data_IF_145400349121
#
_entry.id   IF_145400349121
#
_cell.length_a   1.000
_cell.length_b   1.000
_cell.length_c   1.000
_cell.angle_alpha   90.00
_cell.angle_beta   90.00
_cell.angle_gamma   90.00
#
_symmetry.space_group_name_H-M   'P 1'
#
loop_
_entity.id
_entity.type
_entity.pdbx_description
1 polymer ?
#
# COMPACT_ATOMS: atom_id res chain seq x y z
N UNK A 1 -76.40 32.07 64.15
CA UNK A 1 -75.62 30.71 62.90
C UNK A 1 -75.38 31.50 61.25
N UNK A 2 -74.75 32.57 61.35
CA UNK A 2 -74.68 33.15 59.75
C UNK A 2 -72.40 32.48 59.71
N UNK A 3 -71.97 32.35 61.19
CA UNK A 3 -70.87 32.07 61.06
C UNK A 3 -70.18 30.05 61.10
N UNK A 4 -70.78 29.49 61.08
CA UNK A 4 -70.67 27.94 61.32
C UNK A 4 -70.50 27.48 59.36
N UNK A 5 -71.89 28.74 58.34
CA UNK A 5 -71.89 28.64 56.74
C UNK A 5 -70.78 29.22 56.39
N UNK A 6 -69.76 29.80 57.38
CA UNK A 6 -68.59 30.70 56.27
C UNK A 6 -67.34 29.22 56.48
N UNK A 7 -67.37 28.47 57.86
CA UNK A 7 -66.50 27.54 57.50
C UNK A 7 -66.70 26.43 57.06
N UNK A 8 -68.33 26.01 56.67
CA UNK A 8 -68.69 25.05 55.67
C UNK A 8 -68.36 25.36 54.00
N UNK A 9 -68.25 26.40 53.82
CA UNK A 9 -67.88 26.89 52.84
C UNK A 9 -65.91 26.90 51.97
N UNK A 10 -65.76 27.28 53.36
CA UNK A 10 -64.09 27.00 53.10
C UNK A 10 -63.48 25.41 53.06
N UNK A 11 -63.84 24.69 54.03
CA UNK A 11 -63.92 23.32 54.18
C UNK A 11 -63.86 23.06 52.88
N UNK A 12 -65.14 23.33 51.96
CA UNK A 12 -65.63 23.05 50.86
C UNK A 12 -64.76 23.54 49.82
N UNK A 13 -64.33 24.42 49.72
CA UNK A 13 -63.11 25.04 48.72
C UNK A 13 -61.60 24.24 48.93
N UNK A 14 -61.45 24.17 50.31
CA UNK A 14 -60.13 23.17 50.36
C UNK A 14 -60.14 21.98 49.67
N UNK A 15 -61.17 21.31 49.73
CA UNK A 15 -61.12 20.10 49.34
C UNK A 15 -61.71 19.75 48.21
N UNK A 16 -61.95 20.80 47.50
CA UNK A 16 -62.42 20.75 46.14
C UNK A 16 -60.37 21.34 45.33
N UNK A 17 -59.97 22.16 45.86
CA UNK A 17 -58.46 22.89 45.82
C UNK A 17 -57.47 21.44 46.15
N UNK A 18 -57.69 20.91 47.32
CA UNK A 18 -57.16 19.57 47.55
C UNK A 18 -57.32 18.28 46.14
N UNK A 19 -58.73 18.36 45.97
CA UNK A 19 -58.62 17.15 45.12
C UNK A 19 -58.34 17.61 43.51
N UNK A 20 -57.90 19.02 43.22
CA UNK A 20 -57.80 19.37 42.00
C UNK A 20 -56.11 19.64 41.62
N UNK A 21 -55.53 19.43 43.18
CA UNK A 21 -54.33 19.65 43.42
C UNK A 21 -53.83 17.97 43.14
N UNK A 22 -54.76 16.91 43.99
CA UNK A 22 -54.33 15.74 43.33
C UNK A 22 -54.50 15.03 41.97
N UNK A 23 -55.38 16.01 41.13
CA UNK A 23 -55.80 15.56 39.56
C UNK A 23 -54.78 16.06 38.85
N UNK A 24 -53.97 17.15 39.51
CA UNK A 24 -52.70 18.27 38.88
C UNK A 24 -51.51 17.37 39.24
N UNK A 25 -51.28 17.18 39.87
CA UNK A 25 -50.17 15.78 40.39
C UNK A 25 -49.87 14.59 39.75
N UNK A 26 -51.31 14.13 39.41
CA UNK A 26 -51.41 12.36 38.40
C UNK A 26 -51.53 12.92 37.25
N UNK A 27 -51.30 13.84 36.59
CA UNK A 27 -50.89 14.37 35.29
C UNK A 27 -49.84 13.38 35.20
N UNK A 28 -49.27 12.15 34.63
CA UNK A 28 -48.09 11.43 34.18
C UNK A 28 -47.65 12.39 33.14
N UNK A 29 -46.09 12.31 32.88
CA UNK A 29 -45.45 13.03 32.10
C UNK A 29 -45.78 12.33 31.10
N UNK A 30 -46.42 12.72 30.05
CA UNK A 30 -46.52 11.94 28.85
C UNK A 30 -45.47 11.59 27.92
N UNK A 31 -44.74 10.14 27.77
CA UNK A 31 -43.95 9.85 27.11
C UNK A 31 -44.26 9.96 25.64
N UNK A 32 -43.63 11.01 24.64
CA UNK A 32 -44.02 10.63 23.01
C UNK A 32 -42.78 9.40 22.84
N UNK A 33 -43.45 8.70 22.15
CA UNK A 33 -43.04 7.49 21.37
C UNK A 33 -42.61 7.98 20.13
N UNK A 34 -41.62 7.87 19.82
CA UNK A 34 -41.50 8.04 17.86
C UNK A 34 -41.05 6.62 17.71
N UNK A 35 -41.98 6.03 16.36
CA UNK A 35 -41.28 4.60 15.68
C UNK A 35 -40.81 4.73 14.47
N UNK A 36 -40.40 3.62 13.74
CA UNK A 36 -39.64 3.59 12.40
C UNK A 36 -40.64 1.97 12.30
N UNK A 37 -41.44 1.94 10.90
CA UNK A 37 -41.61 0.57 10.69
C UNK A 37 -40.87 -0.59 9.82
N UNK A 38 -41.16 -1.72 10.70
CA UNK A 38 -40.33 -3.06 10.35
C UNK A 38 -40.46 -2.88 8.70
N UNK A 39 -39.50 -2.85 7.63
CA UNK A 39 -39.54 -3.02 6.48
C UNK A 39 -38.96 -4.10 5.85
N UNK A 40 -39.26 -5.00 4.59
CA UNK A 40 -38.71 -5.58 3.70
C UNK A 40 -37.84 -5.19 3.01
N UNK A 41 -36.93 -5.48 2.49
CA UNK A 41 -36.24 -4.88 1.28
C UNK A 41 -34.75 -5.36 1.92
N UNK A 42 -34.03 -5.37 0.24
CA UNK A 42 -32.47 -5.75 0.22
C UNK A 42 -31.33 -4.62 1.28
N UNK A 43 -30.54 -5.53 1.65
CA UNK A 43 -29.10 -4.66 2.83
C UNK A 43 -28.07 -5.02 2.15
N UNK A 44 -27.11 -3.88 1.90
CA UNK A 44 -25.95 -3.94 0.82
C UNK A 44 -24.72 -4.10 1.91
N UNK A 45 -24.42 -4.86 2.29
CA UNK A 45 -23.22 -4.52 3.45
C UNK A 45 -21.70 -4.08 2.20
N UNK A 46 -21.63 -2.84 2.23
CA UNK A 46 -20.48 -2.32 1.46
C UNK A 46 -19.12 -1.74 2.34
N UNK A 47 -17.64 -2.50 1.96
CA UNK A 47 -16.67 -1.43 2.21
C UNK A 47 -16.39 0.19 1.57
N UNK A 48 -16.59 0.97 1.73
CA UNK A 48 -16.09 2.19 1.21
C UNK A 48 -14.48 2.31 1.44
N UNK A 49 -13.80 2.59 0.35
CA UNK A 49 -12.51 2.95 0.21
C UNK A 49 -11.81 4.29 -0.59
N UNK A 50 -11.36 4.76 -0.30
CA UNK A 50 -10.44 5.44 -1.56
C UNK A 50 -9.26 4.88 -1.81
N UNK A 51 -8.67 5.21 -3.34
CA UNK A 51 -7.78 5.03 -3.83
C UNK A 51 -7.23 5.73 -4.84
N UNK A 52 -6.18 5.30 -5.38
CA UNK A 52 -5.39 5.96 -6.27
C UNK A 52 -5.65 5.39 -7.59
N UNK A 53 -5.83 5.81 -8.88
CA UNK A 53 -5.74 5.25 -10.02
C UNK A 53 -4.35 5.69 -10.46
N UNK A 54 -3.45 3.88 -11.11
CA UNK A 54 -2.45 3.58 -11.69
C UNK A 54 -2.70 2.98 -12.57
N UNK A 55 -1.04 3.07 -13.81
CA UNK A 55 -1.52 2.24 -14.80
C UNK A 55 -0.07 0.78 -14.32
N UNK A 56 -1.03 -0.22 -14.54
CA UNK A 56 -0.64 -1.49 -14.66
C UNK A 56 1.17 -1.80 -14.38
N UNK A 57 2.02 -1.53 -15.78
CA UNK A 57 3.00 -1.17 -15.10
C UNK A 57 3.39 -0.01 -15.52
N UNK A 58 4.55 0.71 -14.41
CA UNK A 58 5.09 1.95 -14.53
C UNK A 58 6.67 2.01 -14.40
N UNK A 59 7.77 2.45 -15.17
CA UNK A 59 8.74 2.65 -15.14
C UNK A 59 9.42 3.69 -15.26
N UNK A 60 10.11 3.79 -14.26
CA UNK A 60 10.88 5.34 -14.20
C UNK A 60 12.37 5.30 -14.51
N UNK A 61 12.79 6.11 -15.85
CA UNK A 61 13.66 6.33 -16.56
C UNK A 61 14.48 7.25 -15.73
N UNK A 62 15.90 6.81 -15.53
CA UNK A 62 16.81 7.75 -14.85
C UNK A 62 17.91 7.53 -15.68
N UNK A 63 18.80 8.28 -15.29
CA UNK A 63 20.21 8.83 -15.84
C UNK A 63 21.06 7.45 -14.81
N UNK A 64 22.28 7.20 -15.70
CA UNK A 64 23.49 6.45 -14.89
C UNK A 64 24.60 7.27 -14.80
N UNK A 65 24.15 8.32 -15.64
CA UNK A 65 25.68 9.30 -15.49
C UNK A 65 25.43 10.76 -15.29
N UNK A 66 26.09 11.38 -14.76
CA UNK A 66 25.90 13.03 -14.38
C UNK A 66 26.53 13.45 -15.87
N UNK A 67 25.62 14.87 -16.02
CA UNK A 67 26.10 15.84 -16.96
C UNK A 67 24.65 16.39 -17.52
N UNK A 68 24.87 17.20 -18.19
CA UNK A 68 23.54 18.35 -18.56
C UNK A 68 22.98 17.73 -19.87
N UNK A 69 21.40 18.07 -19.51
CA UNK A 69 20.38 17.12 -21.06
C UNK A 69 20.92 18.45 -21.79
N UNK A 70 21.11 17.43 -23.07
CA UNK A 70 21.40 18.43 -23.95
C UNK A 70 20.41 18.51 -25.23
N UNK A 71 19.05 17.42 -24.39
CA UNK A 71 18.60 17.37 -26.06
C UNK A 71 17.37 16.23 -25.03
N UNK A 72 15.72 16.50 -24.71
CA UNK A 72 14.69 15.51 -25.24
C UNK A 72 14.22 15.49 -26.23
N UNK A 73 14.33 14.17 -27.14
CA UNK A 73 13.46 13.82 -28.03
C UNK A 73 11.63 13.24 -27.63
N UNK A 74 11.39 13.11 -26.34
CA UNK A 74 10.28 12.53 -25.94
C UNK A 74 9.53 13.82 -24.68
N UNK A 75 8.27 14.39 -24.74
CA UNK A 75 7.94 15.11 -23.86
C UNK A 75 6.67 14.66 -23.66
N UNK A 76 5.44 14.97 -22.55
CA UNK A 76 4.67 14.67 -21.85
C UNK A 76 3.26 14.00 -22.57
N UNK A 77 2.77 13.17 -22.88
CA UNK A 77 1.93 12.36 -23.62
C UNK A 77 2.62 11.42 -25.08
N UNK A 78 3.72 11.95 -24.76
CA UNK A 78 4.35 10.86 -26.42
C UNK A 78 4.53 9.34 -26.15
N UNK A 79 4.18 8.89 -27.21
CA UNK A 79 3.99 7.33 -27.53
C UNK A 79 5.66 7.53 -27.78
N UNK A 80 6.33 6.05 -27.16
CA UNK A 80 7.53 6.00 -27.18
C UNK A 80 7.50 4.05 -27.38
N UNK A 81 8.24 3.60 -27.95
CA UNK A 81 8.77 2.27 -28.15
C UNK A 81 10.38 1.59 -27.54
N UNK A 82 9.99 0.21 -26.96
CA UNK A 82 11.35 0.04 -26.41
C UNK A 82 12.80 0.40 -27.39
N UNK A 83 13.88 0.94 -26.83
CA UNK A 83 14.97 1.12 -27.07
C UNK A 83 14.99 2.60 -28.11
N UNK A 84 13.78 3.17 -27.79
CA UNK A 84 13.89 4.72 -28.41
C UNK A 84 14.32 5.44 -27.85
N UNK A 85 15.08 6.29 -28.20
CA UNK A 85 15.85 7.32 -27.72
C UNK A 85 15.31 8.86 -26.92
N UNK A 86 14.84 8.71 -25.80
CA UNK A 86 13.90 9.52 -24.76
C UNK A 86 14.62 10.84 -24.53
N UNK A 87 16.10 10.86 -24.23
CA UNK A 87 16.95 12.15 -23.86
C UNK A 87 18.43 12.05 -23.91
N UNK A 88 19.12 12.52 -23.94
CA UNK A 88 20.19 12.72 -24.32
C UNK A 88 21.47 13.80 -23.81
N UNK A 89 22.11 13.36 -23.20
CA UNK A 89 23.13 14.34 -21.74
C UNK A 89 24.57 14.44 -22.74
N UNK A 90 24.83 15.12 -22.53
CA UNK A 90 26.38 15.76 -23.58
C UNK A 90 27.16 14.94 -23.12
N UNK A 91 27.76 14.52 -24.47
CA UNK A 91 28.75 13.41 -24.68
C UNK A 91 29.74 14.28 -24.54
N UNK A 92 29.56 15.50 -24.35
CA UNK A 92 31.55 15.99 -25.20
C UNK A 92 32.59 15.40 -24.30
N UNK A 93 32.26 15.42 -23.01
CA UNK A 93 33.31 14.97 -21.34
C UNK A 93 33.39 13.28 -21.91
N UNK A 94 32.76 12.67 -22.46
CA UNK A 94 32.99 11.17 -22.12
C UNK A 94 33.29 10.42 -23.60
N UNK A 95 33.16 11.30 -24.83
CA UNK A 95 33.94 11.78 -25.65
C UNK A 95 35.03 11.85 -25.90
N UNK A 96 35.55 12.62 -24.73
CA UNK A 96 37.01 13.40 -24.34
C UNK A 96 37.49 12.06 -23.70
N UNK A 97 37.48 11.34 -22.82
CA UNK A 97 37.73 10.47 -22.24
C UNK A 97 37.69 9.19 -22.85
N UNK A 98 37.30 8.67 -23.73
CA UNK A 98 36.86 7.70 -24.63
C UNK A 98 38.10 7.49 -25.50
N UNK A 99 38.53 9.17 -25.83
CA UNK A 99 39.30 9.22 -27.08
C UNK A 99 41.06 9.08 -26.43
N UNK A 100 40.92 9.69 -25.24
CA UNK A 100 41.94 9.44 -24.06
C UNK A 100 42.62 8.32 -23.98
N UNK A 101 41.16 6.92 -23.77
CA UNK A 101 41.62 5.89 -23.14
C UNK A 101 42.46 4.79 -24.10
N UNK A 102 41.69 5.62 -25.75
CA UNK A 102 41.96 4.75 -26.96
C UNK A 102 43.24 5.29 -27.53
N UNK A 103 43.73 6.12 -27.04
CA UNK A 103 44.82 6.68 -27.15
C UNK A 103 45.98 5.66 -26.39
N UNK A 104 45.63 5.58 -25.06
CA UNK A 104 46.54 4.64 -23.97
C UNK A 104 46.69 3.39 -24.77
N UNK A 105 45.61 3.03 -24.88
CA UNK A 105 45.90 1.50 -25.61
C UNK A 105 46.84 1.09 -26.72
N UNK A 106 46.47 2.68 -27.82
CA UNK A 106 47.36 2.66 -28.39
C UNK A 106 48.73 2.92 -28.05
N UNK A 107 49.49 3.01 -27.41
CA UNK A 107 50.72 3.32 -26.55
C UNK A 107 50.97 1.62 -26.13
N UNK A 108 49.93 1.47 -25.49
CA UNK A 108 50.24 0.07 -25.01
C UNK A 108 50.92 -0.65 -26.03
N UNK A 109 50.38 -0.66 -27.71
CA UNK A 109 49.86 -1.97 -28.58
C UNK A 109 51.46 -0.93 -28.88
N UNK A 110 51.84 -0.20 -29.06
CA UNK A 110 53.12 -0.02 -29.77
C UNK A 110 54.40 -0.31 -28.66
N UNK A 111 54.35 -0.33 -27.32
CA UNK A 111 54.83 -0.66 -26.33
C UNK A 111 55.85 -2.38 -26.27
N UNK A 112 54.07 -3.30 -26.67
CA UNK A 112 54.50 -4.30 -27.35
C UNK A 112 55.03 -4.97 -28.57
N UNK A 113 54.97 -3.95 -29.53
CA UNK A 113 55.98 -4.13 -30.53
C UNK A 113 57.16 -3.60 -30.50
N UNK A 114 57.57 -2.90 -29.65
CA UNK A 114 58.90 -2.90 -29.23
C UNK A 114 59.44 -4.07 -28.03
N UNK A 115 58.69 -3.92 -27.55
CA UNK A 115 58.86 -5.85 -26.24
C UNK A 115 59.70 -6.63 -27.54
N UNK A 116 58.42 -6.62 -28.01
CA UNK A 116 58.85 -7.92 -29.49
C UNK A 116 60.14 -7.94 -30.13
N UNK A 117 60.62 -6.83 -30.88
CA UNK A 117 61.43 -6.30 -31.31
C UNK A 117 62.74 -6.38 -30.23
N UNK A 118 63.09 -6.40 -28.77
CA UNK A 118 64.17 -6.93 -28.21
C UNK A 118 63.98 -8.25 -27.89
N UNK A 119 62.64 -9.06 -27.92
CA UNK A 119 63.00 -10.24 -27.97
C UNK A 119 63.71 -11.15 -29.04
N UNK A 120 63.33 -10.61 -30.14
CA UNK A 120 63.84 -11.06 -31.55
C UNK A 120 65.51 -10.22 -31.35
N UNK A 121 65.90 -9.24 -30.91
CA UNK A 121 67.39 -8.56 -30.80
C UNK A 121 68.16 -9.86 -30.04
N UNK A 122 67.40 -9.87 -28.51
CA UNK A 122 67.92 -11.32 -27.62
C UNK A 122 68.05 -12.60 -28.05
N UNK A 123 66.85 -13.04 -28.74
CA UNK A 123 67.26 -14.12 -29.80
C UNK A 123 68.35 -14.39 -30.12
N UNK A 124 69.00 -13.56 -31.57
CA UNK A 124 69.67 -12.90 -32.34
C UNK A 124 71.15 -13.24 -31.52
N UNK A 125 71.29 -12.76 -30.44
CA UNK A 125 72.40 -12.41 -29.68
C UNK A 125 72.66 -13.84 -29.14
N UNK A 126 71.77 -14.89 -28.59
CA UNK A 126 71.48 -16.25 -27.98
C UNK A 126 72.00 -17.46 -29.01
N UNK A 127 71.58 -17.03 -30.43
CA UNK A 127 71.72 -17.75 -31.58
C UNK A 127 73.46 -17.69 -31.75
N UNK A 128 74.23 -16.62 -31.47
CA UNK A 128 75.78 -16.02 -31.86
C UNK A 128 76.35 -17.07 -30.34
N UNK A 129 75.84 -16.78 -29.61
CA UNK A 129 76.47 -17.14 -28.11
C UNK A 129 76.61 -18.98 -27.84
N UNK A 130 75.38 -19.25 -28.50
CA UNK A 130 75.51 -20.54 -28.29
C UNK A 130 76.34 -21.83 -29.63
N UNK A 131 76.07 -21.01 -30.71
CA UNK A 131 77.16 -20.88 -31.29
C UNK A 131 78.61 -21.17 -31.22
N UNK A 132 79.02 -20.02 -30.58
CA UNK A 132 79.83 -20.15 -29.57
C UNK A 132 80.69 -20.90 -28.90
N UNK A 133 79.56 -20.96 -27.66
CA UNK A 133 79.73 -22.19 -26.68
C UNK A 133 79.89 -23.80 -27.27
N UNK A 134 78.99 -23.90 -28.44
CA UNK A 134 78.92 -25.21 -28.93
C UNK A 134 80.55 -25.49 -29.65
N UNK A 135 80.46 -24.78 -30.65
CA UNK A 135 82.43 -24.68 -30.97
C UNK A 135 83.46 -24.95 -29.88
N UNK A 136 83.13 -24.05 -28.68
CA UNK A 136 84.33 -23.86 -27.40
C UNK A 136 84.30 -25.53 -26.55
N UNK A 137 82.99 -25.90 -26.53
CA UNK A 137 82.51 -27.68 -25.70
C UNK A 137 83.78 -28.59 -27.19
N UNK A 138 83.54 -28.27 -28.34
CA UNK A 138 84.02 -29.09 -29.46
C UNK A 138 85.63 -29.10 -29.13
N UNK A 139 86.46 -27.95 -29.38
CA UNK A 139 87.65 -27.60 -29.10
C UNK A 139 88.43 -27.96 -28.01
N UNK A 140 87.91 -27.86 -26.83
CA UNK A 140 88.17 -28.20 -25.24
C UNK A 140 88.07 -29.90 -25.13
N UNK A 141 87.13 -30.62 -25.46
CA UNK A 141 87.31 -32.19 -26.05
C UNK A 141 88.30 -32.66 -26.92
N UNK A 142 88.86 -31.39 -27.81
CA UNK A 142 89.98 -32.02 -28.94
C UNK A 142 91.67 -31.50 -27.78
N UNK A 143 91.32 -31.46 -26.21
CA UNK A 143 92.30 -30.77 -25.73
C UNK A 143 92.67 -29.47 -26.25
N UNK A 144 92.33 -28.36 -27.06
CA UNK A 144 93.25 -27.85 -27.48
C UNK A 144 92.77 -26.31 -26.72
N UNK A 145 91.20 -26.32 -25.67
CA UNK A 145 91.08 -25.18 -25.37
C UNK A 145 91.14 -25.01 -23.70
N UNK A 146 91.90 -24.28 -23.13
CA UNK A 146 91.82 -24.08 -21.50
C UNK A 146 90.60 -24.28 -20.63
N UNK A 147 90.06 -24.61 -19.49
CA UNK A 147 88.80 -24.85 -19.20
C UNK A 147 88.12 -23.23 -18.69
N UNK A 148 89.06 -22.31 -18.27
CA UNK A 148 88.56 -21.15 -18.13
C UNK A 148 87.66 -20.20 -19.11
N UNK A 149 88.51 -20.73 -20.44
CA UNK A 149 87.94 -20.20 -21.35
C UNK A 149 86.65 -20.85 -21.98
N UNK A 150 86.22 -22.32 -21.52
CA UNK A 150 85.33 -22.56 -21.43
C UNK A 150 84.07 -22.60 -20.80
N UNK A 151 84.38 -21.93 -19.46
CA UNK A 151 83.49 -21.58 -18.50
C UNK A 151 82.67 -20.55 -18.79
N UNK A 152 83.90 -19.46 -19.48
CA UNK A 152 83.35 -18.03 -19.86
C UNK A 152 82.76 -18.30 -21.05
N UNK A 153 82.92 -19.19 -21.94
CA UNK A 153 81.95 -19.44 -23.31
C UNK A 153 80.45 -19.79 -22.80
N UNK A 154 80.32 -20.70 -21.40
CA UNK A 154 79.14 -21.52 -20.85
C UNK A 154 78.54 -19.77 -20.49
N UNK A 155 79.38 -19.50 -19.31
CA UNK A 155 78.62 -17.94 -18.65
C UNK A 155 78.08 -17.21 -19.58
N UNK A 156 78.80 -16.82 -21.07
CA UNK A 156 78.14 -15.99 -21.94
C UNK A 156 76.93 -16.55 -22.62
N UNK A 157 76.97 -17.72 -22.89
CA UNK A 157 75.69 -18.57 -22.90
C UNK A 157 74.96 -18.79 -22.22
N UNK A 158 74.86 -19.06 -20.70
CA UNK A 158 74.05 -18.85 -20.12
C UNK A 158 73.20 -17.57 -19.60
N UNK A 159 74.00 -16.71 -19.86
CA UNK A 159 73.74 -15.26 -19.35
C UNK A 159 72.89 -14.58 -20.97
N UNK A 160 73.17 -14.77 -21.82
CA UNK A 160 72.56 -14.89 -23.36
C UNK A 160 71.18 -15.51 -23.36
N UNK A 161 70.82 -16.97 -22.33
CA UNK A 161 69.73 -17.68 -22.74
C UNK A 161 68.70 -16.72 -21.44
N UNK A 162 69.44 -15.92 -20.10
CA UNK A 162 68.78 -15.62 -19.39
C UNK A 162 67.91 -14.35 -19.89
N UNK A 163 68.69 -13.63 -20.83
CA UNK A 163 68.30 -12.52 -21.60
C UNK A 163 66.68 -12.58 -22.30
N UNK A 164 66.99 -13.61 -22.96
CA UNK A 164 65.70 -14.58 -24.20
C UNK A 164 64.50 -14.47 -22.90
N UNK A 165 64.56 -15.12 -22.01
CA UNK A 165 64.12 -15.53 -20.74
C UNK A 165 63.00 -13.90 -20.35
N UNK A 166 64.21 -13.31 -20.06
CA UNK A 166 63.71 -11.48 -19.10
C UNK A 166 63.06 -10.77 -20.73
N UNK A 167 63.62 -11.03 -21.81
CA UNK A 167 62.67 -10.03 -22.72
C UNK A 167 61.58 -11.27 -23.29
N UNK A 168 61.24 -12.45 -23.14
CA UNK A 168 59.69 -13.28 -23.40
C UNK A 168 58.74 -12.08 -21.78
N UNK A 169 59.42 -12.24 -20.39
CA UNK A 169 58.62 -12.11 -19.85
C UNK A 169 58.06 -10.37 -19.79
N UNK A 170 58.71 -9.17 -20.45
CA UNK A 170 58.49 -8.27 -20.73
C UNK A 170 56.99 -8.46 -21.93
N UNK A 171 57.34 -9.54 -22.62
CA UNK A 171 56.14 -9.03 -23.65
C UNK A 171 54.85 -9.62 -23.08
N UNK A 172 54.75 -10.64 -21.98
CA UNK A 172 53.69 -10.58 -20.73
C UNK A 172 53.15 -9.76 -20.48
N UNK A 173 54.30 -8.96 -19.86
CA UNK A 173 53.95 -7.79 -18.86
C UNK A 173 53.44 -6.85 -19.97
N UNK A 174 53.37 -6.43 -20.98
CA UNK A 174 53.03 -5.78 -22.25
C UNK A 174 51.59 -6.38 -22.86
N UNK A 175 51.30 -7.53 -22.91
CA UNK A 175 50.23 -8.02 -23.30
C UNK A 175 49.25 -7.84 -22.18
N UNK A 176 49.36 -8.00 -20.80
CA UNK A 176 48.84 -7.79 -19.50
C UNK A 176 48.17 -6.12 -19.67
N UNK A 177 49.25 -5.37 -19.89
CA UNK A 177 49.09 -3.88 -19.72
C UNK A 177 47.73 -3.47 -21.17
N UNK A 178 47.63 -4.24 -22.27
CA UNK A 178 46.81 -3.98 -23.20
C UNK A 178 45.79 -4.35 -22.56
N UNK A 179 45.35 -5.76 -22.06
CA UNK A 179 44.55 -6.28 -21.82
C UNK A 179 43.40 -5.17 -20.67
N UNK A 180 44.39 -4.43 -19.50
CA UNK A 180 44.01 -3.41 -18.63
C UNK A 180 43.77 -2.01 -19.60
N UNK A 181 44.11 -1.84 -20.22
CA UNK A 181 43.67 -0.25 -21.41
C UNK A 181 42.65 -1.19 -22.21
N UNK A 182 42.30 -1.95 -22.75
CA UNK A 182 41.19 -2.62 -23.31
C UNK A 182 39.80 -2.47 -22.35
N UNK A 183 40.03 -3.11 -21.23
CA UNK A 183 38.89 -2.94 -20.38
C UNK A 183 38.80 -1.54 -19.37
N UNK A 184 39.43 -0.47 -19.64
CA UNK A 184 39.66 1.17 -19.52
C UNK A 184 38.82 1.41 -20.56
N UNK A 185 39.17 1.49 -22.44
CA UNK A 185 38.45 2.06 -23.04
C UNK A 185 36.87 1.21 -23.31
N UNK A 186 36.47 -0.09 -22.52
CA UNK A 186 35.00 -0.75 -22.51
C UNK A 186 34.22 -0.11 -21.53
N UNK A 187 35.45 0.72 -20.13
CA UNK A 187 34.68 1.62 -19.80
C UNK A 187 34.13 2.77 -19.95
N UNK A 188 34.88 3.63 -20.75
CA UNK A 188 35.16 4.65 -21.25
C UNK A 188 33.33 4.81 -22.12
N UNK A 189 33.37 3.60 -23.02
CA UNK A 189 32.56 3.56 -24.61
C UNK A 189 31.03 3.05 -23.63
N UNK A 190 31.27 2.39 -22.33
CA UNK A 190 30.02 2.65 -21.93
C UNK A 190 28.94 3.63 -21.08
N UNK A 191 30.20 4.62 -20.78
CA UNK A 191 29.70 5.45 -19.56
C UNK A 191 29.29 6.65 -21.04
N UNK A 192 29.91 6.64 -22.20
CA UNK A 192 29.60 7.42 -23.44
C UNK A 192 27.98 6.92 -24.09
N UNK A 193 28.03 5.12 -24.11
CA UNK A 193 26.62 4.66 -24.16
C UNK A 193 25.30 5.12 -23.35
N UNK A 194 25.52 5.29 -21.62
CA UNK A 194 24.70 6.12 -20.92
C UNK A 194 24.68 7.36 -21.30
N UNK A 195 25.21 8.09 -21.85
CA UNK A 195 24.80 9.53 -22.47
C UNK A 195 23.43 9.65 -23.28
N UNK A 196 23.15 8.55 -23.57
CA UNK A 196 21.91 8.38 -24.59
C UNK A 196 20.80 7.37 -24.01
N UNK A 197 20.09 8.55 -23.32
CA UNK A 197 18.89 7.19 -22.55
C UNK A 197 17.30 7.04 -23.35
N UNK A 198 17.08 5.61 -22.83
CA UNK A 198 16.00 5.22 -24.18
C UNK A 198 15.10 4.86 -23.34
N UNK A 199 13.98 4.44 -23.58
CA UNK A 199 12.87 3.59 -23.45
C UNK A 199 13.39 2.50 -22.90
N UNK A 200 12.82 1.65 -21.67
CA UNK A 200 13.32 0.39 -21.50
C UNK A 200 11.62 -0.73 -21.96
N UNK A 201 10.84 0.49 -22.12
CA UNK A 201 9.46 -0.11 -22.53
C UNK A 201 8.53 0.80 -23.43
N UNK A 202 8.03 -0.17 -24.08
CA UNK A 202 6.65 0.70 -25.09
C UNK A 202 5.79 0.94 -24.04
N UNK A 203 5.39 2.54 -24.13
CA UNK A 203 4.16 2.97 -23.76
C UNK A 203 4.51 4.51 -23.87
N UNK A 204 3.37 5.39 -23.20
CA UNK A 204 3.04 6.61 -22.99
C UNK A 204 4.27 7.27 -21.74
N UNK A 205 4.52 8.64 -21.95
CA UNK A 205 5.29 9.46 -21.26
C UNK A 205 4.10 9.94 -20.32
N UNK A 206 4.06 9.82 -18.55
CA UNK A 206 3.14 10.42 -17.93
C UNK A 206 3.89 12.04 -17.38
N UNK A 207 5.05 11.10 -17.12
CA UNK A 207 5.73 12.33 -16.73
C UNK A 207 7.33 12.49 -17.00
N UNK A 208 7.53 14.52 -16.94
CA UNK A 208 9.00 14.72 -17.33
C UNK A 208 9.28 15.69 -16.07
N UNK A 209 10.69 14.97 -15.98
CA UNK A 209 11.09 15.61 -14.56
C UNK A 209 12.41 16.78 -14.42
N UNK A 210 12.76 16.60 -15.83
CA UNK A 210 14.12 17.21 -16.28
C UNK A 210 13.46 18.17 -17.24
N UNK A 211 14.28 19.85 -17.91
CA UNK A 211 14.82 20.24 -19.25
C UNK A 211 15.56 20.51 -19.49
N UNK A 212 15.73 20.80 -20.45
CA UNK A 212 16.99 20.97 -21.31
C UNK A 212 17.87 21.96 -20.86
N UNK A 213 19.02 21.71 -20.82
CA UNK A 213 19.96 22.35 -20.43
C UNK A 213 19.93 22.09 -18.66
N UNK A 214 19.41 21.33 -17.72
CA UNK A 214 19.28 21.03 -17.19
C UNK A 214 20.74 19.84 -16.90
N UNK A 215 21.28 20.35 -15.34
CA UNK A 215 22.21 19.50 -15.05
C UNK A 215 22.27 17.90 -14.17
N UNK A 216 21.77 16.91 -14.41
CA UNK A 216 21.46 15.93 -13.35
C UNK A 216 22.70 15.33 -13.27
N UNK A 217 22.22 14.94 -11.71
CA UNK A 217 23.33 14.14 -10.86
C UNK A 217 23.16 12.87 -10.38
N UNK A 218 23.90 11.76 -11.08
CA UNK A 218 23.62 10.58 -10.61
C UNK A 218 24.61 9.75 -9.58
N UNK A 219 25.17 10.57 -8.96
CA UNK A 219 26.41 10.26 -7.73
C UNK A 219 25.82 9.72 -6.66
N UNK A 220 23.67 9.57 -6.22
CA UNK A 220 23.59 9.13 -4.92
C UNK A 220 22.61 9.10 -5.03
N UNK A 221 21.56 9.31 -5.93
CA UNK A 221 20.42 8.82 -6.59
C UNK A 221 20.52 8.92 -8.02
N UNK A 222 19.92 7.98 -8.75
CA UNK A 222 19.77 8.62 -9.86
C UNK A 222 18.14 9.14 -10.16
N UNK A 223 18.62 10.24 -11.23
CA UNK A 223 17.35 11.07 -11.23
C UNK A 223 16.80 10.83 -12.03
N UNK A 224 15.11 10.39 -11.66
CA UNK A 224 14.45 10.18 -12.53
C UNK A 224 14.11 11.29 -13.35
N UNK A 225 14.46 10.67 -15.29
CA UNK A 225 13.62 11.78 -16.13
C UNK A 225 12.72 11.95 -16.31
N UNK A 226 12.47 10.75 -17.32
CA UNK A 226 10.59 10.51 -17.36
C UNK A 226 9.91 9.37 -16.35
N UNK A 227 8.88 9.14 -16.68
CA UNK A 227 7.86 8.29 -15.96
C UNK A 227 7.20 8.08 -16.87
N UNK A 228 7.23 6.21 -17.70
CA UNK A 228 6.62 5.87 -18.62
C UNK A 228 5.99 4.69 -18.20
N UNK A 229 4.51 4.97 -18.58
CA UNK A 229 3.61 4.08 -18.63
C UNK A 229 3.07 3.09 -19.68
N UNK A 230 3.20 1.54 -19.24
CA UNK A 230 3.06 0.79 -20.97
C UNK A 230 1.92 0.83 -21.10
N UNK A 231 0.81 0.70 -20.91
CA UNK A 231 -0.54 0.68 -21.06
C UNK A 231 -1.77 1.19 -20.31
N UNK A 232 -2.17 2.50 -21.01
CA UNK A 232 -3.49 3.14 -20.12
C UNK A 232 -4.52 2.80 -20.83
N UNK A 233 -4.99 1.79 -21.37
CA UNK A 233 -5.97 0.83 -21.80
C UNK A 233 -6.95 -0.27 -20.41
N UNK A 234 -5.46 -0.48 -19.91
CA UNK A 234 -5.92 -1.25 -18.49
C UNK A 234 -5.19 -0.84 -17.30
N UNK A 235 -5.80 -0.69 -16.06
CA UNK A 235 -5.16 0.27 -15.20
C UNK A 235 -5.70 -0.47 -13.96
N UNK A 236 -5.36 -0.08 -12.45
CA UNK A 236 -5.59 -0.54 -11.45
C UNK A 236 -5.88 0.85 -10.41
N UNK A 237 -7.03 0.68 -9.65
CA UNK A 237 -7.26 1.07 -8.52
C UNK A 237 -6.69 0.39 -7.65
N UNK A 238 -5.40 1.27 -6.81
CA UNK A 238 -4.72 1.35 -5.87
C UNK A 238 -6.01 1.58 -4.41
N UNK A 239 -6.74 0.97 -4.09
CA UNK A 239 -7.91 1.32 -2.87
C UNK A 239 -7.36 1.09 -1.28
N UNK A 240 -7.45 1.79 -0.69
CA UNK A 240 -6.75 1.63 0.69
C UNK A 240 -7.86 1.53 1.82
N UNK A 241 -7.84 0.23 2.33
CA UNK A 241 -8.71 -0.62 2.83
C UNK A 241 -8.54 -0.74 4.25
N UNK A 242 -9.36 -0.76 5.64
CA UNK A 242 -8.66 -1.05 7.04
C UNK A 242 -8.43 -2.42 7.00
N UNK A 243 -8.06 -2.74 7.97
CA UNK A 243 -7.78 -3.97 8.37
C UNK A 243 -8.78 -4.74 8.63
N UNK A 244 -9.48 -4.27 9.56
CA UNK A 244 -10.94 -4.91 9.78
C UNK A 244 -11.98 -5.25 9.04
N UNK A 245 -11.60 -4.44 7.76
CA UNK A 245 -12.55 -5.26 6.65
C UNK A 245 -11.99 -5.65 5.66
N UNK A 246 -10.59 -6.03 5.48
CA UNK A 246 -9.80 -6.83 4.72
C UNK A 246 -10.05 -8.51 4.37
N UNK A 247 -10.60 -9.16 5.62
CA UNK A 247 -11.02 -10.28 5.43
C UNK A 247 -12.36 -10.46 4.96
N UNK A 248 -13.18 -9.68 4.76
CA UNK A 248 -14.42 -9.51 4.26
C UNK A 248 -14.03 -9.58 2.88
N UNK A 249 -13.59 -9.25 2.57
CA UNK A 249 -13.34 -8.32 1.16
C UNK A 249 -12.96 -10.15 0.13
N UNK A 250 -13.68 -10.02 -1.07
CA UNK A 250 -13.20 -11.66 -1.75
C UNK A 250 -12.05 -11.39 -3.24
N UNK A 251 -11.51 -11.69 -3.88
CA UNK A 251 -10.97 -11.72 -4.70
C UNK A 251 -11.95 -11.90 -6.15
N UNK A 252 -11.45 -11.54 -7.23
CA UNK A 252 -12.73 -11.50 -8.06
C UNK A 252 -14.17 -10.95 -7.79
N UNK A 253 -14.37 -10.51 -7.05
CA UNK A 253 -15.53 -9.40 -7.07
C UNK A 253 -15.70 -8.61 -7.54
N UNK A 254 -16.66 -7.68 -8.57
CA UNK A 254 -17.20 -6.79 -9.16
C UNK A 254 -17.63 -5.48 -7.92
N UNK A 255 -16.25 -4.56 -8.32
CA UNK A 255 -16.68 -3.44 -7.67
C UNK A 255 -16.89 -2.35 -8.34
N UNK A 256 -17.61 -1.65 -8.47
CA UNK A 256 -17.81 0.24 -8.03
C UNK A 256 -16.93 1.51 -7.78
N UNK A 257 -16.91 1.84 -8.57
CA UNK A 257 -16.41 3.40 -7.96
C UNK A 257 -16.50 4.48 -9.17
N UNK A 258 -16.29 5.64 -8.35
CA UNK A 258 -16.06 6.84 -9.00
C UNK A 258 -14.59 7.69 -8.63
N UNK A 259 -14.59 8.66 -9.83
CA UNK A 259 -13.88 9.25 -10.18
C UNK A 259 -14.25 10.76 -9.56
N UNK A 260 -13.16 11.78 -9.10
CA UNK A 260 -13.73 13.55 -8.78
C UNK A 260 -13.79 14.19 -10.50
N UNK A 261 -12.85 13.38 -11.53
CA UNK A 261 -13.51 14.39 -12.46
C UNK A 261 -14.64 14.08 -13.29
N UNK A 262 -15.11 13.02 -12.90
CA UNK A 262 -16.30 12.59 -13.75
C UNK A 262 -17.71 12.16 -12.42
N UNK A 263 -18.31 12.40 -11.89
CA UNK A 263 -18.59 12.56 -10.84
C UNK A 263 -20.36 11.88 -11.01
N UNK A 264 -20.67 12.14 -12.43
CA UNK A 264 -21.76 11.62 -12.55
C UNK A 264 -21.72 10.21 -13.93
N UNK A 265 -20.23 9.49 -13.88
CA UNK A 265 -19.93 8.04 -14.37
C UNK A 265 -19.32 7.25 -12.95
N UNK A 266 -20.66 5.68 -13.56
CA UNK A 266 -19.44 5.23 -12.41
C UNK A 266 -19.15 3.80 -13.27
N UNK A 267 -18.04 3.64 -12.73
CA UNK A 267 -17.04 2.83 -13.47
C UNK A 267 -16.64 1.73 -12.32
N UNK A 268 -16.84 0.32 -12.98
CA UNK A 268 -16.72 -1.25 -12.92
C UNK A 268 -15.23 -1.49 -12.90
N UNK A 269 -14.86 -2.55 -11.53
CA UNK A 269 -13.78 -3.40 -11.90
C UNK A 269 -13.81 -4.35 -11.12
N UNK A 270 -12.80 -5.29 -10.90
CA UNK A 270 -12.91 -6.58 -10.39
C UNK A 270 -11.60 -6.86 -9.12
N UNK A 271 -12.22 -6.96 -7.91
CA UNK A 271 -11.00 -7.46 -7.07
C UNK A 271 -9.84 -8.37 -7.46
N UNK A 272 -8.57 -7.87 -7.68
CA UNK A 272 -7.98 -8.59 -8.46
C UNK A 272 -7.12 -9.38 -7.72
N UNK A 273 -6.14 -8.57 -6.74
CA UNK A 273 -5.84 -9.01 -5.31
C UNK A 273 -5.38 -7.85 -4.18
N UNK A 274 -5.33 -8.46 -3.07
CA UNK A 274 -4.86 -7.48 -1.48
C UNK A 274 -3.81 -7.92 -1.63
N UNK A 275 -2.62 -6.66 -0.94
CA UNK A 275 -1.58 -6.62 -0.60
C UNK A 275 -1.38 -7.25 0.33
N UNK A 276 -0.57 -7.77 0.66
CA UNK A 276 -0.27 -8.40 2.44
C UNK A 276 0.83 -7.34 3.28
N UNK A 277 1.07 -6.12 2.27
CA UNK A 277 1.97 -5.20 3.23
C UNK A 277 1.26 -4.14 3.38
N UNK A 278 1.11 -4.11 4.74
CA UNK A 278 0.71 -2.70 4.79
C UNK A 278 1.22 -1.54 5.34
N UNK A 279 0.37 -0.76 4.85
CA UNK A 279 0.68 1.20 4.97
C UNK A 279 -0.14 1.64 6.27
N UNK A 280 0.56 2.53 7.35
CA UNK A 280 0.32 2.56 8.73
C UNK A 280 0.36 4.28 8.35
N UNK A 281 -0.83 5.02 7.97
CA UNK A 281 -0.57 6.35 8.52
C UNK A 281 -1.34 6.97 9.42
N UNK A 282 -0.86 7.60 10.44
CA UNK A 282 -1.24 8.14 11.45
C UNK A 282 -1.90 7.28 12.44
N UNK A 283 -1.25 6.23 12.47
CA UNK A 283 -1.32 4.82 13.30
C UNK A 283 -2.86 3.99 12.86
N UNK A 284 -3.34 4.52 11.57
CA UNK A 284 -4.07 3.22 11.38
C UNK A 284 -3.34 2.57 10.09
N UNK A 285 -4.07 1.54 10.22
CA UNK A 285 -3.39 0.47 9.57
C UNK A 285 -4.17 -0.19 8.28
N UNK A 286 -3.75 0.46 7.02
CA UNK A 286 -4.62 -0.16 5.76
C UNK A 286 -3.59 -0.75 4.70
N UNK A 287 -4.80 -1.64 4.21
CA UNK A 287 -3.83 -2.61 2.92
C UNK A 287 -4.28 -2.10 1.89
N UNK A 288 -3.20 -2.57 0.76
CA UNK A 288 -3.86 -1.87 -0.77
C UNK A 288 -5.13 -2.85 -1.76
N UNK A 289 -5.94 -2.87 -1.66
CA UNK A 289 -7.08 -3.66 -2.23
C UNK A 289 -6.80 -3.57 -3.73
N UNK A 290 -5.82 -4.21 -4.78
CA UNK A 290 -5.79 -3.91 -5.97
C UNK A 290 -7.47 -4.53 -7.01
N UNK A 291 -7.60 -3.11 -7.61
CA UNK A 291 -9.15 -3.43 -8.42
C UNK A 291 -8.50 -3.02 -9.92
N UNK A 292 -8.41 -4.20 -11.01
CA UNK A 292 -7.95 -4.56 -12.26
C UNK A 292 -9.79 -3.29 -13.00
N UNK A 293 -9.39 -2.49 -14.02
CA UNK A 293 -10.64 -1.77 -14.36
C UNK A 293 -10.07 -1.79 -15.83
N UNK A 294 -10.91 -1.30 -17.04
CA UNK A 294 -10.51 -1.45 -18.23
C UNK A 294 -10.61 0.37 -18.61
N UNK A 295 -9.59 0.72 -19.53
CA UNK A 295 -9.73 2.28 -19.80
C UNK A 295 -9.94 2.80 -21.52
N UNK A 296 -10.71 1.65 -21.92
CA UNK A 296 -10.89 1.72 -23.10
C UNK A 296 -10.66 3.08 -24.24
N UNK A 297 -11.35 4.37 -23.71
CA UNK A 297 -11.28 5.62 -24.21
C UNK A 297 -10.32 6.46 -23.30
N UNK A 298 -9.32 5.87 -22.46
CA UNK A 298 -8.57 6.86 -21.84
C UNK A 298 -8.74 8.03 -21.61
N UNK A 299 -10.12 7.74 -20.81
CA UNK A 299 -10.93 9.10 -19.86
C UNK A 299 -10.16 9.10 -18.42
N UNK A 300 -9.63 8.63 -18.14
CA UNK A 300 -9.08 8.00 -16.73
C UNK A 300 -7.75 8.08 -16.80
N UNK A 301 -6.59 9.10 -15.72
CA UNK A 301 -5.61 9.01 -15.91
C UNK A 301 -4.69 8.81 -14.09
N UNK A 302 -3.38 8.25 -14.48
CA UNK A 302 -2.99 7.55 -13.44
C UNK A 302 -2.45 9.20 -12.56
N UNK A 303 -3.16 9.00 -11.33
CA UNK A 303 -2.80 10.25 -10.12
C UNK A 303 -3.87 10.30 -9.98
N UNK A 304 -5.30 10.00 -10.56
CA UNK A 304 -6.68 10.25 -10.16
C UNK A 304 -7.53 9.18 -9.14
N UNK A 305 -7.95 10.40 -8.27
CA UNK A 305 -8.30 9.69 -7.24
C UNK A 305 -10.02 8.96 -7.31
N UNK A 306 -10.13 7.85 -6.72
CA UNK A 306 -11.02 7.10 -7.06
C UNK A 306 -11.80 6.55 -5.55
N UNK A 307 -12.91 7.01 -5.38
CA UNK A 307 -13.95 6.46 -4.55
C UNK A 307 -14.68 4.84 -4.85
N UNK A 308 -14.01 3.95 -4.19
CA UNK A 308 -14.55 2.23 -4.28
C UNK A 308 -15.29 1.90 -3.52
N UNK A 309 -16.66 1.30 -3.85
CA UNK A 309 -17.62 0.49 -3.24
C UNK A 309 -17.79 -0.94 -3.48
N UNK A 310 -17.12 -1.67 -2.53
CA UNK A 310 -16.93 -3.00 -2.50
C UNK A 310 -17.51 -3.73 -1.88
N UNK A 311 -18.53 -4.51 -2.79
CA UNK A 311 -20.42 -5.45 -1.71
C UNK A 311 -19.39 -6.32 -0.66
N UNK A 312 -19.98 -6.31 0.11
CA UNK A 312 -19.11 -7.71 0.72
C UNK A 312 -20.04 -8.63 1.02
N UNK A 313 -21.28 -8.73 1.18
CA UNK A 313 -22.12 -9.03 1.36
C UNK A 313 -23.87 -8.42 1.13
N UNK A 314 -24.79 -9.32 0.61
CA UNK A 314 -26.16 -8.85 -0.10
C UNK A 314 -27.07 -9.74 0.66
N UNK A 315 -28.13 -9.43 0.78
CA UNK A 315 -29.11 -9.99 1.12
C UNK A 315 -30.61 -9.31 0.56
N UNK A 316 -31.06 -10.35 -0.39
CA UNK A 316 -31.93 -9.76 -1.04
C UNK A 316 -33.34 -10.02 -0.27
N UNK A 317 -34.33 -9.59 0.02
CA UNK A 317 -35.84 -9.61 0.72
C UNK A 317 -36.00 -10.19 2.16
N UNK A 318 -34.98 -9.10 3.06
CA UNK A 318 -34.95 -9.53 4.28
C UNK A 318 -35.54 -8.78 5.09
N UNK A 319 -35.66 -8.74 6.10
CA UNK A 319 -36.20 -7.80 7.48
C UNK A 319 -35.39 -7.10 8.01
N UNK A 320 -35.20 -5.79 8.00
CA UNK A 320 -34.33 -4.92 8.43
C UNK A 320 -34.98 -3.58 9.30
N UNK A 321 -34.38 -3.31 10.41
CA UNK A 321 -34.23 -2.63 11.62
C UNK A 321 -33.59 -1.61 11.52
N UNK A 322 -33.95 -0.61 11.59
CA UNK A 322 -33.03 1.18 11.42
C UNK A 322 -32.47 0.77 12.49
N UNK A 323 -30.94 0.78 12.74
CA UNK A 323 -30.19 0.91 13.84
C UNK A 323 -30.36 1.76 14.73
N UNK A 324 -30.81 2.79 14.87
CA UNK A 324 -31.74 3.73 15.73
C UNK A 324 -32.36 2.74 16.84
N UNK A 325 -33.02 1.61 16.17
CA UNK A 325 -33.95 1.01 16.86
C UNK A 325 -33.36 -0.20 17.70
N UNK A 326 -32.13 -0.38 17.26
CA UNK A 326 -30.84 -1.12 18.37
C UNK A 326 -30.53 -0.68 19.27
N UNK A 327 -30.40 0.79 19.27
CA UNK A 327 -29.63 1.26 20.05
C UNK A 327 -30.60 2.26 21.32
N UNK A 328 -31.84 1.79 21.02
CA UNK A 328 -32.99 2.40 22.04
C UNK A 328 -32.95 1.71 22.94
N UNK A 329 -33.04 2.89 24.13
CA UNK A 329 -32.93 2.54 26.20
C UNK A 329 -34.37 2.87 26.22
N UNK A 330 -35.57 2.54 27.13
CA UNK A 330 -36.96 3.00 27.30
C UNK A 330 -36.22 4.11 28.67
N UNK A 331 -36.93 4.90 28.80
CA UNK A 331 -36.78 5.78 30.28
C UNK A 331 -37.89 5.11 31.13
N UNK A 332 -37.19 3.61 31.57
CA UNK A 332 -37.64 3.04 32.71
C UNK A 332 -36.50 2.69 34.06
N UNK A 333 -36.94 2.21 34.78
CA UNK A 333 -36.05 1.79 35.70
C UNK A 333 -35.25 0.64 35.49
N UNK A 334 -33.69 0.20 36.21
CA UNK A 334 -33.17 -0.90 35.40
C UNK A 334 -34.16 -2.21 36.42
N UNK A 335 -34.45 -1.97 36.90
CA UNK A 335 -35.66 -3.09 37.63
C UNK A 335 -36.85 -3.78 37.07
N UNK A 336 -37.55 -2.65 36.61
CA UNK A 336 -38.83 -2.50 35.78
C UNK A 336 -38.27 -3.38 34.30
N UNK A 337 -37.18 -2.92 33.40
CA UNK A 337 -36.46 -3.61 32.39
C UNK A 337 -36.17 -5.16 32.61
N UNK A 338 -35.87 -5.33 33.81
CA UNK A 338 -35.05 -6.87 34.22
C UNK A 338 -36.91 -7.68 34.23
N UNK A 339 -37.39 -6.97 35.21
CA UNK A 339 -38.95 -7.70 35.21
C UNK A 339 -39.77 -8.21 33.99
N UNK A 340 -39.88 -7.01 32.98
CA UNK A 340 -40.12 -7.35 32.05
C UNK A 340 -39.15 -8.28 31.00
N UNK A 341 -38.12 -8.34 30.68
CA UNK A 341 -37.23 -9.28 29.99
C UNK A 341 -37.37 -10.48 30.98
N UNK A 342 -37.67 -10.63 32.30
CA UNK A 342 -38.21 -11.97 33.14
C UNK A 342 -39.68 -12.75 32.35
N UNK A 343 -40.68 -11.79 32.17
CA UNK A 343 -41.78 -11.83 32.06
C UNK A 343 -41.96 -12.25 30.36
N UNK A 344 -41.25 -11.68 29.65
CA UNK A 344 -41.31 -12.25 28.33
C UNK A 344 -40.01 -13.32 27.88
N UNK A 345 -39.82 -13.63 28.79
CA UNK A 345 -38.28 -14.81 29.09
C UNK A 345 -37.32 -14.33 28.29
N UNK A 346 -36.50 -13.45 28.31
CA UNK A 346 -35.80 -12.98 27.57
C UNK A 346 -34.07 -12.99 28.80
N UNK A 347 -33.81 -14.43 28.37
CA UNK A 347 -32.21 -14.49 29.46
C UNK A 347 -30.96 -13.64 28.80
N UNK A 348 -30.39 -13.64 29.63
CA UNK A 348 -28.61 -13.00 29.15
C UNK A 348 -28.74 -11.87 28.53
N UNK A 349 -29.78 -10.68 29.15
CA UNK A 349 -29.53 -9.73 29.03
C UNK A 349 -28.40 -8.50 29.78
N UNK A 350 -27.91 -9.58 30.74
CA UNK A 350 -26.92 -9.13 31.21
C UNK A 350 -25.28 -8.68 31.10
N UNK A 351 -25.10 -8.91 29.72
CA UNK A 351 -23.45 -8.58 29.34
C UNK A 351 -23.42 -7.65 28.17
N UNK A 352 -24.49 -6.70 28.46
CA UNK A 352 -24.54 -5.38 27.62
C UNK A 352 -24.30 -4.24 28.77
N UNK A 353 -23.31 -4.53 30.04
CA UNK A 353 -22.35 -3.55 30.78
C UNK A 353 -20.77 -3.40 30.24
N UNK A 354 -21.15 -2.04 29.97
CA UNK A 354 -19.26 -0.83 29.63
C UNK A 354 -18.72 -1.87 29.90
N UNK A 355 -17.66 -1.14 28.74
CA UNK A 355 -15.96 -1.70 28.96
C UNK A 355 -14.96 -1.00 29.99
N UNK A 356 -15.98 -0.99 31.32
CA UNK A 356 -15.21 -0.33 32.20
C UNK A 356 -15.26 -0.84 33.71
N UNK A 357 -14.65 -2.27 33.65
CA UNK A 357 -14.41 -3.07 34.70
C UNK A 357 -13.26 -4.43 34.17
N UNK A 358 -12.52 -4.42 33.69
CA UNK A 358 -11.62 -5.66 33.50
C UNK A 358 -10.51 -4.43 33.83
N UNK A 359 -9.76 -4.29 34.79
CA UNK A 359 -8.75 -4.30 35.17
C UNK A 359 -8.52 -4.16 36.80
N UNK A 360 -8.67 -5.29 37.22
CA UNK A 360 -8.10 -5.79 38.43
C UNK A 360 -8.70 -7.33 38.83
N UNK A 361 -7.75 -8.33 38.02
CA UNK A 361 -7.40 -9.67 38.60
C UNK A 361 -6.65 -10.30 37.96
N UNK A 362 -5.06 -10.05 38.34
CA UNK A 362 -4.08 -11.29 38.15
C UNK A 362 -3.70 -11.98 38.77
N UNK A 363 -3.93 -13.27 38.28
CA UNK A 363 -3.36 -14.85 39.01
C UNK A 363 -3.89 -15.87 38.94
N UNK A 364 -2.98 -16.43 38.15
CA UNK A 364 -2.55 -18.10 38.07
C UNK A 364 -3.61 -18.97 36.84
N UNK A 365 -2.82 -19.23 35.84
CA UNK A 365 -3.05 -20.89 35.57
C UNK A 365 -3.77 -21.17 35.20
N UNK A 366 -3.59 -22.20 34.34
CA UNK A 366 -4.00 -23.14 33.69
C UNK A 366 -4.50 -22.85 32.09
N UNK A 367 -4.09 -23.84 31.20
CA UNK A 367 -4.34 -24.55 29.89
C UNK A 367 -5.42 -24.34 29.86
N UNK A 368 -6.61 -24.35 28.95
CA UNK A 368 -7.89 -25.07 28.28
C UNK A 368 -7.98 -24.74 26.68
N UNK A 369 -8.05 -25.92 26.01
CA UNK A 369 -8.29 -26.16 24.90
C UNK A 369 -8.61 -25.06 23.87
N UNK A 370 -8.21 -24.53 22.91
CA UNK A 370 -8.42 -23.71 22.05
C UNK A 370 -9.50 -24.70 21.25
N UNK A 371 -10.85 -24.56 21.20
CA UNK A 371 -11.59 -25.24 20.31
C UNK A 371 -12.56 -23.67 19.75
N UNK A 372 -12.33 -23.91 18.44
CA UNK A 372 -12.87 -22.94 17.60
C UNK A 372 -14.28 -22.41 18.03
N UNK A 373 -14.42 -21.36 18.85
CA UNK A 373 -15.69 -21.03 18.86
C UNK A 373 -16.30 -20.03 17.44
N UNK A 374 -17.60 -21.45 17.68
CA UNK A 374 -18.38 -20.84 16.35
C UNK A 374 -18.64 -19.08 16.74
N UNK A 375 -19.19 -18.41 15.75
CA UNK A 375 -19.17 -16.67 15.68
C UNK A 375 -19.92 -17.10 16.70
N UNK A 376 -20.59 -16.18 18.16
CA UNK A 376 -21.61 -16.01 18.39
C UNK A 376 -22.71 -15.00 17.32
N UNK A 377 -23.90 -15.54 17.18
CA UNK A 377 -24.42 -14.51 16.08
C UNK A 377 -24.92 -13.46 17.26
N UNK A 378 -24.57 -12.08 16.88
CA UNK A 378 -24.63 -10.91 17.63
C UNK A 378 -26.26 -10.88 17.73
N UNK A 379 -27.06 -10.70 18.94
CA UNK A 379 -28.33 -10.89 19.47
C UNK A 379 -28.71 -9.36 20.34
N UNK A 380 -29.61 -8.61 19.56
CA UNK A 380 -30.29 -7.25 20.44
C UNK A 380 -31.41 -7.38 20.47
N UNK A 381 -32.13 -6.64 21.80
CA UNK A 381 -33.22 -6.53 21.74
C UNK A 381 -33.72 -4.87 21.69
N UNK A 382 -34.95 -5.11 20.61
CA UNK A 382 -35.82 -4.21 20.28
C UNK A 382 -36.90 -4.14 20.82
N UNK A 383 -37.36 -2.85 21.19
CA UNK A 383 -38.83 -2.72 21.05
C UNK A 383 -39.60 -2.39 20.67
N UNK A 384 -41.49 -2.99 20.35
CA UNK A 384 -41.66 -2.45 19.61
C UNK A 384 -43.10 -1.81 20.53
N UNK A 385 -43.81 -1.46 20.27
CA UNK A 385 -44.98 -0.35 20.35
C UNK A 385 -46.44 -1.01 19.86
N UNK A 386 -47.12 -1.62 20.38
CA UNK A 386 -48.13 -1.75 20.40
C UNK A 386 -49.50 -0.37 20.71
N UNK A 387 -50.58 -0.62 19.91
CA UNK A 387 -51.26 0.24 19.45
C UNK A 387 -52.44 1.16 21.16
N UNK A 388 -51.80 -0.14 21.92
CA UNK A 388 -52.12 0.70 23.25
C UNK A 388 -51.33 1.44 24.50
N UNK A 389 -50.13 1.26 23.45
CA UNK A 389 -49.22 2.40 24.23
C UNK A 389 -47.97 1.37 25.14
N UNK A 390 -48.39 -0.15 25.29
CA UNK A 390 -47.50 -0.72 25.77
C UNK A 390 -45.82 -1.29 24.58
N UNK A 391 -45.26 -1.57 25.79
CA UNK A 391 -43.82 -1.46 25.29
C UNK A 391 -43.39 -2.75 25.21
N UNK A 392 -43.74 -3.85 24.05
CA UNK A 392 -42.79 -5.31 24.49
C UNK A 392 -41.34 -5.76 23.52
N UNK A 393 -40.43 -6.03 24.66
CA UNK A 393 -39.13 -6.34 24.08
C UNK A 393 -39.02 -7.98 23.31
N UNK A 394 -38.58 -7.64 21.99
CA UNK A 394 -38.19 -8.60 21.19
C UNK A 394 -36.93 -9.14 21.30
N UNK A 395 -36.21 -10.31 21.50
CA UNK A 395 -35.06 -10.34 21.02
C UNK A 395 -34.82 -11.01 20.39
N UNK A 396 -33.89 -9.99 18.67
CA UNK A 396 -33.38 -10.94 17.77
C UNK A 396 -32.59 -11.11 17.51
N UNK A 397 -31.81 -11.78 16.31
CA UNK A 397 -30.28 -12.36 16.08
C UNK A 397 -30.48 -11.17 14.77
N UNK A 398 -29.06 -10.70 15.01
CA UNK A 398 -28.68 -9.75 13.67
C UNK A 398 -28.16 -10.71 12.79
N UNK A 399 -28.19 -10.05 11.46
CA UNK A 399 -27.33 -10.32 10.69
C UNK A 399 -26.73 -8.98 10.09
N UNK A 400 -26.27 -9.11 8.04
CA UNK A 400 -25.74 -8.26 7.54
C UNK A 400 -26.47 -6.91 7.97
N UNK A 401 -25.42 -5.79 7.70
CA UNK A 401 -25.65 -4.42 8.28
C UNK A 401 -25.24 -3.20 7.18
N UNK A 402 -26.23 -2.51 7.05
CA UNK A 402 -25.36 -1.10 6.09
C UNK A 402 -25.21 0.31 6.43
N UNK A 403 -24.90 -0.07 7.59
CA UNK A 403 -24.96 1.33 8.84
C UNK A 403 -26.10 2.38 8.95
N UNK A 404 -27.09 1.97 8.26
CA UNK A 404 -28.53 2.40 8.53
C UNK A 404 -29.21 1.55 9.03
N UNK A 405 -29.72 0.24 8.61
CA UNK A 405 -30.54 -0.50 8.72
C UNK A 405 -29.69 -1.93 8.88
N UNK A 406 -30.06 -2.93 9.81
CA UNK A 406 -29.83 -4.18 10.09
C UNK A 406 -30.40 -5.12 9.83
N UNK A 407 -30.12 -5.98 9.40
CA UNK A 407 -30.76 -7.02 8.87
C UNK A 407 -31.31 -8.23 10.46
N UNK A 408 -32.59 -8.73 10.41
CA UNK A 408 -32.88 -9.38 11.35
C UNK A 408 -33.18 -10.98 10.73
N UNK A 409 -31.85 -11.90 10.92
CA UNK A 409 -31.94 -12.82 10.82
C UNK A 409 -33.04 -14.22 11.44
N UNK A 410 -33.06 -14.09 12.50
CA UNK A 410 -34.27 -14.54 13.28
C UNK A 410 -34.50 -14.17 14.81
N UNK A 411 -35.86 -14.30 14.64
CA UNK A 411 -36.72 -13.61 16.31
C UNK A 411 -36.56 -14.98 17.05
N UNK A 412 -35.87 -14.53 18.16
CA UNK A 412 -35.14 -15.39 19.18
C UNK A 412 -36.52 -15.37 20.11
N UNK A 413 -37.22 -14.57 20.62
CA UNK A 413 -38.02 -14.18 21.44
C UNK A 413 -38.63 -13.00 21.26
N UNK A 414 -40.22 -12.97 21.23
CA UNK A 414 -40.97 -12.50 21.14
C UNK A 414 -41.76 -12.39 19.55
N UNK A 415 -42.38 -11.56 19.04
CA UNK A 415 -43.30 -11.27 17.71
C UNK A 415 -43.50 -10.34 17.16
N UNK A 416 -42.10 -10.59 16.10
CA UNK A 416 -41.79 -9.18 15.10
C UNK A 416 -42.28 -9.21 13.49
N UNK A 417 -43.27 -8.41 12.98
CA UNK A 417 -43.68 -8.94 11.77
C UNK A 417 -43.75 -7.48 10.77
N UNK A 418 -43.16 -7.65 9.27
CA UNK A 418 -43.61 -6.79 8.76
C UNK A 418 -44.28 -5.77 9.20
N UNK A 419 -44.03 -4.12 9.14
CA UNK A 419 -44.97 -3.82 9.32
C UNK A 419 -45.37 -3.67 10.58
N UNK A 420 -44.78 -4.05 11.80
CA UNK A 420 -44.58 -3.57 13.45
C UNK A 420 -43.55 -1.92 13.25
N UNK A 421 -44.37 -1.25 14.21
CA UNK A 421 -44.02 -0.05 14.93
C UNK A 421 -42.93 -0.66 15.87
N UNK A 422 -41.46 -0.33 16.25
CA UNK A 422 -40.64 -0.48 16.29
C UNK A 422 -40.01 0.94 17.20
N UNK A 423 -39.75 1.24 17.95
CA UNK A 423 -39.56 2.65 19.03
C UNK A 423 -37.91 2.96 18.54
N UNK A 424 -37.63 3.79 17.93
CA UNK A 424 -35.98 5.14 17.79
C UNK A 424 -35.79 5.57 18.67
N UNK A 425 -37.16 6.36 19.49
CA UNK A 425 -36.79 7.24 20.04
C UNK A 425 -37.83 7.32 21.24
N UNK A 426 -37.58 8.10 22.76
CA UNK A 426 -38.47 8.54 23.14
C UNK A 426 -38.59 9.89 24.42
N UNK A 427 -39.27 10.71 24.19
CA UNK A 427 -39.16 12.17 24.40
C UNK A 427 -40.42 12.47 25.44
N UNK A 428 -39.63 12.31 27.28
CA UNK A 428 -40.46 12.86 28.25
C UNK A 428 -40.54 14.13 28.22
N UNK A 429 -41.80 15.19 27.70
CA UNK A 429 -42.15 15.97 28.32
C UNK A 429 -42.59 16.19 29.96
N UNK A 430 -41.15 16.80 30.43
CA UNK A 430 -41.43 17.23 31.54
C UNK A 430 -42.71 18.98 31.49
N UNK A 431 -43.04 18.70 32.32
CA UNK A 431 -44.19 19.85 32.07
C UNK A 431 -43.40 21.22 32.98
N UNK A 432 -43.02 21.88 32.25
CA UNK A 432 -42.39 23.35 32.89
C UNK A 432 -43.57 23.95 34.24
N UNK A 433 -43.52 23.88 35.18
CA UNK A 433 -44.48 24.63 35.83
C UNK A 433 -44.08 26.22 35.55
N UNK A 434 -45.33 26.69 35.70
CA UNK A 434 -45.82 28.39 35.15
C UNK A 434 -44.50 29.15 35.59
N UNK A 435 -43.58 29.81 35.83
CA UNK A 435 -42.64 30.80 36.16
C UNK A 435 -43.11 31.59 37.08
N UNK A 436 -42.89 31.81 38.23
CA UNK A 436 -42.91 32.59 39.07
C UNK A 436 -42.18 33.96 38.54
N UNK A 437 -42.74 35.54 38.03
CA UNK A 437 -42.72 36.32 37.77
C UNK A 437 -41.74 36.87 38.52
N UNK A 438 -40.32 37.30 38.55
CA UNK A 438 -39.41 38.01 39.54
C UNK A 438 -39.18 39.35 39.04
N UNK A 439 -40.22 40.12 40.12
CA UNK A 439 -40.09 41.77 39.97
C UNK A 439 -38.40 42.39 39.81
#
# INVERSE_FOLDING_TARGET
MKTKRKWLIAAAVVIVAAVFAALSLNRGAQTQHFTAKVERGPINDVVEATGTINSVITVQVGSQVSGTIAKLNADFNSRVHKGDVVALIDPALFKGALLQTTADLKNAQANLVAARANLEKAKAAFVQTKADYDRAVGLARDGVMSQQQLDLAKSNYDAANASVGAAAANITQAEAQISQKEAAVAVAQTNLDYTIIRSPIDGTVVARNVDVGQTVAASLQAPTIFTIAQDLTKMWVYAKTDESDVDNIKMGKVVTFKVDALPKQTFQGVVSQIRMNPTTVQSVVTYDTIIEFANPELKLFPGMTAYVTIPVATASNVVKLPNTALRYKPPMTTEEVLDLYKHYGIEGAEEQRSPKAVAEENGAGVSAQNLPRAPKAESAVVWKLHPDQSMEPVKVSLGITDHAYTEVSAVLKGDLKEGDDVIIRSVTSKTQAPGTLRR
#
